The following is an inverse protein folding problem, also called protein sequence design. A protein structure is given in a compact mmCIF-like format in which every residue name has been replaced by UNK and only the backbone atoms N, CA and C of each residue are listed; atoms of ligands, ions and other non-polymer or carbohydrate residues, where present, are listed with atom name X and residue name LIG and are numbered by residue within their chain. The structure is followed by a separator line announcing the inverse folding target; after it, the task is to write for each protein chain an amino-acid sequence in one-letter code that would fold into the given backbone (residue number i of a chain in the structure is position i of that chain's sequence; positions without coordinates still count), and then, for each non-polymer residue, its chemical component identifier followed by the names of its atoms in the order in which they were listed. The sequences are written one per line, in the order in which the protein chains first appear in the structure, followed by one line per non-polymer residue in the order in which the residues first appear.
data_IF_364069285822
#
_entry.id   IF_364069285822
#
_cell.length_a   1.000
_cell.length_b   1.000
_cell.length_c   1.000
_cell.angle_alpha   90.00
_cell.angle_beta   90.00
_cell.angle_gamma   90.00
#
_symmetry.space_group_name_H-M   'P 1'
#
loop_
_entity.id
_entity.type
_entity.pdbx_description
1 polymer ?
#
# COMPACT_ATOMS: atom_id res chain seq x y z
N UNK A 1 -11.08 -16.18 -1.69
CA UNK A 1 -9.41 -16.22 -2.89
C UNK A 1 -10.22 -14.91 -3.80
N UNK A 2 -11.45 -14.93 -4.90
CA UNK A 2 -11.88 -13.73 -5.07
C UNK A 2 -12.24 -13.08 -4.98
N UNK A 3 -12.62 -12.84 -3.86
CA UNK A 3 -12.89 -11.33 -3.03
C UNK A 3 -11.90 -10.99 -2.82
N UNK A 4 -10.62 -11.16 -2.29
CA UNK A 4 -9.43 -10.48 -1.51
C UNK A 4 -8.57 -9.76 -3.19
N UNK A 5 -8.78 -10.96 -4.62
CA UNK A 5 -8.07 -10.33 -5.88
C UNK A 5 -9.22 -9.16 -6.44
N UNK A 6 -10.44 -9.54 -6.17
CA UNK A 6 -11.27 -8.49 -6.97
C UNK A 6 -10.91 -7.07 -5.90
N UNK A 7 -11.02 -6.65 -4.31
CA UNK A 7 -11.01 -5.79 -4.05
C UNK A 7 -9.60 -5.25 -4.03
N UNK A 8 -8.29 -6.02 -4.00
CA UNK A 8 -7.10 -5.58 -4.29
C UNK A 8 -6.72 -5.07 -5.30
N UNK A 9 -7.79 -5.43 -6.73
CA UNK A 9 -7.35 -4.78 -8.13
C UNK A 9 -7.97 -3.32 -7.82
N UNK A 10 -9.46 -2.91 -7.57
CA UNK A 10 -9.78 -1.98 -7.31
C UNK A 10 -9.00 -1.31 -6.14
N UNK A 11 -8.64 -1.51 -5.23
CA UNK A 11 -7.60 -0.50 -4.61
C UNK A 11 -6.62 -0.51 -5.15
N UNK A 12 -5.99 -1.16 -5.93
CA UNK A 12 -4.67 -0.97 -6.73
C UNK A 12 -5.06 0.39 -7.60
N UNK A 13 -5.80 0.26 -8.58
CA UNK A 13 -6.22 0.96 -9.24
C UNK A 13 -6.33 2.29 -9.07
N UNK A 14 -6.93 2.68 -7.36
CA UNK A 14 -7.63 3.52 -6.74
C UNK A 14 -6.16 4.24 -6.34
N UNK A 15 -5.47 3.38 -5.63
CA UNK A 15 -3.91 4.16 -5.71
C UNK A 15 -2.67 4.37 -7.08
N UNK A 16 -2.89 3.73 -7.78
CA UNK A 16 -2.50 4.33 -8.86
C UNK A 16 -2.79 5.48 -9.59
N UNK A 17 -4.30 5.96 -9.36
CA UNK A 17 -4.58 7.54 -9.97
C UNK A 17 -4.31 8.32 -8.73
N UNK A 18 -4.01 8.09 -7.50
CA UNK A 18 -3.64 9.31 -6.54
C UNK A 18 -2.52 9.94 -6.91
N UNK A 19 -2.21 11.00 -6.93
CA UNK A 19 -1.13 12.09 -6.90
C UNK A 19 -0.07 11.56 -5.76
N UNK A 20 -0.47 11.54 -4.49
CA UNK A 20 -0.33 11.10 -3.41
C UNK A 20 0.45 9.60 -3.06
N UNK A 21 0.30 9.69 -3.92
CA UNK A 21 1.18 7.63 -4.01
C UNK A 21 2.34 7.92 -5.51
N UNK A 22 3.62 7.48 -5.06
CA UNK A 22 4.70 7.72 -5.59
C UNK A 22 4.74 6.17 -6.78
N UNK A 23 4.28 5.28 -6.45
CA UNK A 23 4.30 3.92 -6.79
C UNK A 23 2.78 2.96 -6.43
N UNK A 24 2.82 2.20 -7.55
CA UNK A 24 1.83 1.15 -6.69
C UNK A 24 2.71 -0.19 -7.82
N UNK A 25 2.44 -1.44 -7.01
CA UNK A 25 2.93 -2.55 -7.21
C UNK A 25 2.32 -3.75 -7.13
N UNK A 26 1.02 -4.33 -8.10
CA UNK A 26 0.25 -5.20 -7.73
C UNK A 26 0.16 -5.77 -9.12
N UNK A 27 0.58 -7.09 -9.15
CA UNK A 27 0.89 -8.04 -10.45
C UNK A 27 -0.80 -8.18 -11.19
N UNK A 28 -2.14 -8.36 -10.54
CA UNK A 28 -3.30 -7.57 -11.43
C UNK A 28 -3.34 -6.56 -11.94
N UNK A 29 -2.39 -5.48 -11.67
CA UNK A 29 -2.28 -4.23 -12.38
C UNK A 29 -1.77 -4.04 -14.09
N UNK A 30 -2.89 -3.60 -14.56
CA UNK A 30 -2.54 -3.37 -16.04
C UNK A 30 -1.18 -2.33 -15.84
N UNK A 31 -0.33 -2.44 -16.75
CA UNK A 31 1.41 -1.94 -16.43
C UNK A 31 1.90 -2.43 -15.54
N UNK A 32 1.68 -2.75 -14.87
CA UNK A 32 2.90 -3.89 -13.66
C UNK A 32 3.95 -5.06 -14.73
N UNK A 33 4.91 -4.76 -14.11
CA UNK A 33 6.05 -5.57 -14.88
C UNK A 33 5.82 -7.11 -15.13
N UNK A 34 5.50 -7.40 -14.47
CA UNK A 34 4.38 -8.97 -13.94
C UNK A 34 3.37 -8.95 -14.38
N UNK A 35 2.43 -8.31 -14.80
CA UNK A 35 0.92 -8.31 -15.66
C UNK A 35 1.05 -9.81 -16.05
N UNK A 36 1.80 -9.69 -17.02
CA UNK A 36 1.39 -10.67 -18.47
C UNK A 36 2.04 -12.36 -17.98
N UNK A 37 2.87 -12.31 -16.99
CA UNK A 37 3.12 -13.09 -16.21
C UNK A 37 1.67 -14.27 -15.10
N UNK A 38 1.72 -12.68 -14.67
CA UNK A 38 0.70 -13.42 -13.62
C UNK A 38 -0.66 -13.47 -14.39
N UNK A 39 -1.10 -12.78 -15.21
CA UNK A 39 -2.32 -13.42 -16.44
C UNK A 39 -1.78 -14.80 -16.56
N UNK A 40 -0.84 -15.35 -17.06
CA UNK A 40 -0.45 -16.44 -17.17
C UNK A 40 -0.15 -17.65 -16.30
N UNK A 41 0.27 -17.25 -15.01
CA UNK A 41 0.34 -18.53 -13.67
C UNK A 41 -0.92 -18.28 -13.10
N UNK A 42 -1.30 -17.17 -12.92
CA UNK A 42 -2.46 -17.35 -12.10
C UNK A 42 -3.47 -16.63 -12.72
N UNK A 43 -4.63 -17.11 -13.52
CA UNK A 43 -5.24 -16.78 -14.28
C UNK A 43 -6.64 -16.58 -13.85
N UNK A 44 -6.64 -17.04 -12.57
CA UNK A 44 -7.78 -17.17 -11.20
C UNK A 44 -7.74 -15.83 -10.29
N UNK A 45 -6.68 -14.98 -10.36
CA UNK A 45 -6.68 -14.25 -9.70
C UNK A 45 -5.28 -14.22 -8.81
N UNK A 46 -4.34 -13.14 -8.18
CA UNK A 46 -3.23 -13.10 -8.01
C UNK A 46 -3.06 -13.04 -6.58
N UNK A 47 -3.25 -12.28 -5.52
CA UNK A 47 -3.65 -11.75 -4.40
C UNK A 47 -4.50 -10.94 -4.25
N UNK A 48 -4.27 -10.79 -2.81
CA UNK A 48 -5.04 -9.51 -1.76
C UNK A 48 -4.21 -8.29 -1.45
N UNK A 49 -2.81 -8.70 -1.44
CA UNK A 49 -1.68 -7.77 -1.33
C UNK A 49 -1.11 -7.21 -2.27
N UNK A 50 -1.16 -5.35 -1.95
CA UNK A 50 -0.72 -4.82 -2.58
C UNK A 50 0.99 -4.34 -2.23
N UNK A 51 1.59 -3.68 -2.80
CA UNK A 51 2.77 -2.76 -2.18
C UNK A 51 2.79 -1.51 -2.71
N UNK A 52 2.59 -0.33 -1.82
CA UNK A 52 2.94 0.72 -2.53
C UNK A 52 3.75 1.82 -1.70
N UNK A 53 4.52 2.81 -2.49
CA UNK A 53 4.95 4.11 -1.70
C UNK A 53 3.86 5.28 -1.80
N UNK A 54 3.95 6.01 -0.54
CA UNK A 54 3.41 6.96 -0.12
C UNK A 54 4.37 8.26 -0.69
N UNK A 55 4.13 9.28 -1.30
CA UNK A 55 4.60 10.32 -1.33
C UNK A 55 5.38 11.05 -0.23
N UNK A 56 6.81 11.62 -0.10
CA UNK A 56 7.79 12.19 0.52
C UNK A 56 8.30 10.68 1.88
N UNK A 57 8.12 11.56 2.80
CA UNK A 57 8.90 10.77 4.03
C UNK A 57 8.34 9.68 4.67
N UNK A 58 8.87 9.14 5.67
CA UNK A 58 8.61 8.26 6.56
C UNK A 58 7.40 8.70 7.43
N UNK A 59 7.25 9.62 7.54
CA UNK A 59 6.22 10.35 8.30
C UNK A 59 4.75 10.43 7.68
N UNK A 60 4.84 11.13 6.46
CA UNK A 60 3.71 10.32 5.66
C UNK A 60 3.30 9.29 6.04
N UNK A 61 4.14 8.44 5.53
CA UNK A 61 3.66 6.68 5.14
C UNK A 61 3.09 6.54 6.63
N UNK A 62 3.71 6.86 7.94
CA UNK A 62 3.12 6.79 9.02
C UNK A 62 1.72 7.64 9.50
N UNK A 63 1.83 8.70 9.10
CA UNK A 63 0.91 9.37 9.15
C UNK A 63 -0.31 9.24 8.21
N UNK A 64 -0.09 8.42 7.11
CA UNK A 64 -1.82 7.72 6.62
C UNK A 64 -2.14 6.58 7.22
N UNK A 65 -1.13 5.78 7.70
CA UNK A 65 -1.35 4.76 8.69
C UNK A 65 -2.17 4.74 9.50
N UNK A 66 -1.86 5.87 10.69
CA UNK A 66 -1.96 6.28 12.01
C UNK A 66 -3.90 7.02 11.57
N UNK A 67 -4.25 7.40 10.25
CA UNK A 67 -5.33 7.96 9.79
C UNK A 67 -6.34 7.12 9.50
N UNK A 68 -5.83 5.79 9.07
CA UNK A 68 -7.15 4.57 8.59
C UNK A 68 -7.81 4.25 9.79
N UNK A 69 -9.20 4.33 9.81
CA UNK A 69 -9.87 3.61 10.62
C UNK A 69 -10.47 2.50 10.50
N UNK A 70 -10.35 1.61 9.39
CA UNK A 70 -10.69 0.32 8.60
C UNK A 70 -9.63 -0.52 8.92
N UNK A 71 -8.75 0.09 8.16
CA UNK A 71 -7.33 -1.13 8.01
C UNK A 71 -6.80 -1.00 9.23
N UNK A 72 -6.19 -2.24 9.67
CA UNK A 72 -5.60 -2.26 11.14
C UNK A 72 -4.04 -2.81 10.87
N UNK A 73 -3.31 -2.20 12.01
CA UNK A 73 -1.66 -2.21 11.83
C UNK A 73 -1.63 -3.74 12.67
N UNK A 74 -0.77 -4.61 11.42
CA UNK A 74 -0.89 -6.02 11.97
C UNK A 74 0.34 -6.34 11.32
N UNK A 75 1.01 -7.43 11.12
CA UNK A 75 2.16 -8.05 11.10
C UNK A 75 1.96 -9.09 10.20
N UNK A 76 0.78 -9.86 10.70
CA UNK A 76 -0.25 -10.69 9.76
C UNK A 76 -0.19 -10.49 7.97
N UNK A 77 -0.33 -11.37 7.13
CA UNK A 77 -0.84 -10.95 5.63
C UNK A 77 -2.63 -11.84 5.77
N UNK A 78 -3.29 -11.55 4.71
CA UNK A 78 -4.17 -12.74 4.09
C UNK A 78 -5.66 -12.92 5.05
N UNK A 79 -5.78 -12.20 6.16
CA UNK A 79 -6.85 -11.99 7.14
C UNK A 79 -8.14 -11.41 6.10
N UNK A 80 -9.14 -11.95 7.03
CA UNK A 80 -10.14 -11.51 6.77
C UNK A 80 -10.37 -9.91 6.74
N UNK A 81 -10.25 -9.13 7.71
CA UNK A 81 -9.69 -7.86 7.51
C UNK A 81 -8.98 -7.21 6.87
N UNK A 82 -8.98 -5.74 6.38
CA UNK A 82 -7.79 -5.35 5.82
C UNK A 82 -6.35 -4.79 6.88
N UNK A 83 -5.35 -5.08 6.53
CA UNK A 83 -4.13 -4.76 7.07
C UNK A 83 -3.19 -4.49 6.63
N UNK A 84 -2.54 -3.29 7.26
CA UNK A 84 -1.78 -2.04 6.54
C UNK A 84 -0.17 -2.86 7.48
N UNK A 85 0.80 -2.53 6.59
CA UNK A 85 2.31 -2.53 7.63
C UNK A 85 3.33 -1.86 6.68
N UNK A 86 3.60 -0.97 7.36
CA UNK A 86 5.04 -0.26 7.28
C UNK A 86 6.18 -0.96 7.63
N UNK A 87 7.27 -1.98 6.55
CA UNK A 87 8.67 -2.56 6.80
C UNK A 87 9.05 -1.79 7.26
N UNK A 88 9.35 -0.39 6.56
CA UNK A 88 10.83 0.50 7.15
C UNK A 88 10.87 1.08 8.78
N UNK A 89 9.53 0.97 9.30
CA UNK A 89 9.41 0.99 11.05
C UNK A 89 9.38 -0.14 11.43
N UNK A 90 9.25 -1.00 11.15
CA UNK A 90 8.77 -2.32 11.43
C UNK A 90 9.70 -3.51 11.43
N UNK A 91 9.84 -4.14 10.45
CA UNK A 91 10.67 -5.60 9.90
C UNK A 91 12.16 -5.29 9.24
N UNK A 92 12.57 -4.01 9.38
CA UNK A 92 13.69 -3.72 8.88
C UNK A 92 14.30 -2.13 9.35
N UNK A 93 13.62 -2.20 10.88
CA UNK A 93 14.04 -0.92 11.58
C UNK A 93 15.88 -0.96 12.14
N UNK A 94 16.74 -1.94 11.51
CA UNK A 94 18.05 -2.36 11.62
C UNK A 94 18.88 -2.43 10.21
N UNK A 95 18.11 -1.61 9.35
CA UNK A 95 18.63 -1.02 8.26
C UNK A 95 18.98 0.14 8.10
N UNK A 96 19.99 0.87 7.83
CA UNK A 96 20.37 2.28 7.29
C UNK A 96 19.75 2.90 5.85
N UNK A 97 19.36 3.64 5.49
CA UNK A 97 18.67 4.59 4.82
C UNK A 97 18.85 3.94 3.68
N UNK A 98 20.86 3.98 3.36
CA UNK A 98 21.21 3.47 2.23
C UNK A 98 21.12 2.16 1.70
N UNK A 99 20.46 1.00 2.75
CA UNK A 99 20.72 -0.61 2.63
C UNK A 99 19.34 -0.73 2.21
N UNK A 100 17.96 0.35 2.93
CA UNK A 100 16.64 0.28 2.63
C UNK A 100 16.50 0.60 1.06
N UNK A 101 17.24 1.43 0.68
CA UNK A 101 17.20 1.67 -1.29
C UNK A 101 17.74 0.76 -1.77
N UNK A 102 18.75 0.22 -1.78
CA UNK A 102 19.54 -0.99 -1.77
C UNK A 102 18.70 -1.91 -1.93
N UNK A 103 17.61 -1.93 -1.18
CA UNK A 103 16.54 -3.37 -1.26
C UNK A 103 15.21 -2.88 -1.89
N UNK A 104 15.38 -1.97 -2.69
CA UNK A 104 14.04 -1.22 -3.07
C UNK A 104 13.11 -0.78 -2.16
N UNK A 105 13.28 -0.40 -0.80
CA UNK A 105 12.34 -0.38 0.54
C UNK A 105 12.44 1.14 0.34
N UNK A 106 11.71 1.92 0.28
CA UNK A 106 11.28 3.56 0.07
C UNK A 106 11.01 3.67 1.15
N UNK A 107 11.20 4.56 1.97
CA UNK A 107 11.27 5.31 3.76
C UNK A 107 9.14 5.47 3.68
N UNK A 108 9.02 5.39 2.77
CA UNK A 108 7.37 5.54 2.56
C UNK A 108 6.37 4.58 1.87
N UNK A 109 7.16 3.35 1.74
CA UNK A 109 6.61 1.73 1.60
C UNK A 109 5.70 1.21 2.39
N UNK A 110 4.46 1.03 2.16
CA UNK A 110 3.24 0.45 2.52
C UNK A 110 2.52 -1.40 2.25
N UNK A 111 2.74 -1.58 3.11
CA UNK A 111 2.43 -3.05 1.91
C UNK A 111 0.61 -3.24 2.64
N UNK A 112 0.00 -3.23 2.23
CA UNK A 112 -1.57 -2.97 1.94
C UNK A 112 -2.37 -4.48 1.17
N UNK A 113 -2.50 -5.36 2.53
CA UNK A 113 -3.47 -6.67 2.38
C UNK A 113 -4.69 -6.18 2.59
N UNK A 114 -5.35 -6.28 1.27
CA UNK A 114 -6.90 -5.98 1.60
C UNK A 114 -7.48 -7.76 1.92
N UNK A 115 -8.96 -6.91 2.92
CA UNK A 115 -9.39 -7.77 3.23
C UNK A 115 -10.63 -8.51 2.73
N UNK A 116 -11.79 -9.17 3.25
CA UNK A 116 -13.18 -9.35 2.59
C UNK A 116 -14.29 -8.06 2.87
N UNK A 117 -13.76 -7.34 3.17
CA UNK A 117 -14.61 -6.17 3.29
C UNK A 117 -15.31 -5.20 2.12
N UNK A 118 -16.11 -4.50 2.52
CA UNK A 118 -16.88 -4.07 1.05
C UNK A 118 -15.79 -2.76 0.39
N UNK A 119 -15.47 -3.14 -0.52
CA UNK A 119 -14.29 -2.37 -1.39
C UNK A 119 -14.53 -0.71 -1.52
N UNK A 120 -16.04 -0.59 -1.28
CA UNK A 120 -16.33 0.71 -1.57
C UNK A 120 -15.89 1.38 -0.42
N UNK A 121 -15.92 0.97 0.87
CA UNK A 121 -16.05 1.46 2.60
C UNK A 121 -14.10 1.37 2.40
N UNK A 122 -13.61 0.44 2.06
CA UNK A 122 -11.76 0.39 1.69
C UNK A 122 -11.65 1.61 1.28
N UNK A 123 -12.07 2.08 0.15
CA UNK A 123 -11.46 3.10 -0.73
C UNK A 123 -12.11 4.73 0.04
N UNK A 124 -13.00 4.58 0.89
CA UNK A 124 -13.48 6.02 1.76
C UNK A 124 -12.44 6.19 2.87
N UNK A 125 -11.62 4.95 3.05
CA UNK A 125 -11.35 4.70 4.49
C UNK A 125 -10.06 5.37 4.03
N UNK A 126 -9.37 5.01 2.65
CA UNK A 126 -8.17 5.19 1.89
C UNK A 126 -8.46 6.20 1.36
N UNK A 127 -9.26 6.51 0.96
CA UNK A 127 -9.72 8.47 0.76
C UNK A 127 -9.53 9.34 1.66
N UNK A 128 -10.04 9.04 3.14
CA UNK A 128 -10.26 9.77 3.53
C UNK A 128 -8.37 10.30 4.64
N UNK A 129 -7.77 9.15 4.41
CA UNK A 129 -6.90 8.60 5.01
C UNK A 129 -5.73 9.62 4.05
N UNK A 130 -5.30 9.43 3.11
CA UNK A 130 -5.05 10.19 2.01
C UNK A 130 -5.24 12.01 2.05
N UNK A 131 -6.57 12.06 2.49
CA UNK A 131 -6.59 13.44 2.74
C UNK A 131 -6.34 14.27 3.96
N UNK A 132 -5.48 13.48 4.86
CA UNK A 132 -4.59 14.18 5.91
C UNK A 132 -3.68 14.08 5.54
N UNK A 133 -3.24 13.82 4.22
CA UNK A 133 -1.69 13.99 4.27
C UNK A 133 -1.87 15.45 3.36
N UNK A 134 -1.18 16.31 3.83
CA UNK A 134 -0.58 17.47 3.56
C UNK A 134 0.74 17.41 2.95
N UNK A 135 0.72 16.94 1.37
CA UNK A 135 2.08 17.11 1.17
C UNK A 135 2.74 18.56 0.44
N UNK A 136 1.64 19.25 1.21
CA UNK A 136 2.28 20.61 1.04
C UNK A 136 3.06 21.96 1.69
N UNK A 137 3.31 20.76 2.83
CA UNK A 137 3.92 21.46 4.10
C UNK A 137 5.46 20.30 3.99
N UNK A 138 6.15 21.87 3.34
CA UNK A 138 7.38 22.43 3.14
C UNK A 138 8.43 21.10 4.64
N UNK A 139 9.44 20.81 4.72
CA UNK A 139 10.02 20.00 5.62
C UNK A 139 9.99 21.23 6.68
N UNK A 140 9.63 20.96 7.78
CA UNK A 140 10.01 22.12 9.08
C UNK A 140 11.53 22.06 9.51
N UNK A 141 12.19 23.19 8.62
CA UNK A 141 13.95 23.11 8.62
C UNK A 141 14.02 23.66 9.48
N UNK A 142 14.64 23.29 10.96
CA UNK A 142 15.27 23.08 12.10
C UNK A 142 16.50 24.09 12.42
#
# INVERSE_FOLDING_TARGET
MDRHCSNALKVAEYFKKSEKVEFVNYPGLEGDKYHELANKYLPLGTCGVISLSIEGSRENAIKFMDSLKLASNEVHVADIRTCVLHPASSTHRQLTDEQLTAAGITPGLIRFSVGLENVDDIIEDIEQALAHLNLDAKPYTV
#
